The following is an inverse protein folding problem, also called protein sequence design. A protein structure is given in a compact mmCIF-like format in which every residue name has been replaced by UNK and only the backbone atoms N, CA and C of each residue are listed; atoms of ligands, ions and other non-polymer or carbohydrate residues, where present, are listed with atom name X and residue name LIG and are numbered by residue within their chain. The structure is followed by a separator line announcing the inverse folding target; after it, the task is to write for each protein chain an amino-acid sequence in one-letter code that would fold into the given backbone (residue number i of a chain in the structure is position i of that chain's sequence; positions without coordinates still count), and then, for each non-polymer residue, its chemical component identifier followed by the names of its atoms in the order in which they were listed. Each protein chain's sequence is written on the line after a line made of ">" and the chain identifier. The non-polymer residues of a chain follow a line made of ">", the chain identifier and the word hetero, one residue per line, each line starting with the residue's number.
data_IF_177641199184
#
_entry.id   IF_177641199184
#
_cell.length_a   1.000
_cell.length_b   1.000
_cell.length_c   1.000
_cell.angle_alpha   90.00
_cell.angle_beta   90.00
_cell.angle_gamma   90.00
#
_symmetry.space_group_name_H-M   'P 1'
#
loop_
_entity.id
_entity.type
_entity.pdbx_description
1 polymer ?
#
# COMPACT_ATOMS: atom_id res chain seq x y z
N UNK A 1 -19.33 -2.41 -2.05
CA UNK A 1 -19.24 -1.47 -3.63
C UNK A 1 -20.73 -1.22 -3.75
N UNK A 2 -20.85 0.18 -3.66
CA UNK A 2 -22.17 1.02 -4.30
C UNK A 2 -22.72 1.58 -5.87
N UNK A 3 -20.92 1.89 -6.01
CA UNK A 3 -21.04 2.20 -7.46
C UNK A 3 -19.82 1.77 -8.41
N UNK A 4 -19.47 1.80 -9.51
CA UNK A 4 -18.20 1.77 -10.43
C UNK A 4 -17.31 3.02 -10.59
N UNK A 5 -18.05 3.90 -10.40
CA UNK A 5 -17.74 5.49 -10.77
C UNK A 5 -17.20 6.12 -9.42
N UNK A 6 -17.34 5.48 -7.98
CA UNK A 6 -17.05 6.33 -6.95
C UNK A 6 -16.10 5.12 -6.16
N UNK A 7 -14.80 5.36 -5.58
CA UNK A 7 -13.84 4.86 -5.16
C UNK A 7 -14.34 4.30 -3.37
N UNK A 8 -14.25 3.23 -3.13
CA UNK A 8 -14.50 2.88 -1.62
C UNK A 8 -13.19 3.15 -0.85
N UNK A 9 -11.95 3.46 -1.80
CA UNK A 9 -10.58 3.24 -1.65
C UNK A 9 -9.61 4.14 -2.37
N UNK A 10 -8.65 4.44 -1.67
CA UNK A 10 -7.35 5.11 -2.10
C UNK A 10 -5.99 4.17 -1.95
N UNK A 11 -5.83 3.33 -2.91
CA UNK A 11 -4.44 2.49 -2.87
C UNK A 11 -3.13 3.06 -2.96
N UNK A 12 -1.81 3.32 -2.45
CA UNK A 12 -0.71 3.41 -2.80
C UNK A 12 -0.05 1.12 -2.65
N UNK A 13 0.48 1.15 -4.10
CA UNK A 13 1.01 0.33 -4.04
C UNK A 13 3.01 0.64 -4.31
N UNK A 14 3.57 -0.01 -3.40
CA UNK A 14 5.28 0.41 -3.21
C UNK A 14 5.83 -1.06 -3.76
N UNK A 15 6.42 -0.40 -5.28
CA UNK A 15 7.27 -1.36 -5.94
C UNK A 15 8.44 -0.99 -5.79
N UNK A 16 9.06 -2.11 -5.49
CA UNK A 16 10.65 -1.82 -5.24
C UNK A 16 11.75 -2.03 -6.59
N UNK A 17 12.38 -1.49 -6.65
CA UNK A 17 13.62 -1.35 -8.20
C UNK A 17 14.16 -2.76 -8.05
N UNK A 18 14.76 -3.43 -9.27
CA UNK A 18 15.45 -4.66 -8.77
C UNK A 18 16.35 -5.36 -8.06
N UNK A 19 17.15 -4.14 -7.71
CA UNK A 19 18.25 -3.82 -6.66
C UNK A 19 18.12 -3.60 -5.02
N UNK A 20 16.54 -3.01 -5.01
CA UNK A 20 15.89 -2.51 -3.88
C UNK A 20 15.39 -3.21 -2.94
N UNK A 21 16.50 -2.95 -1.51
CA UNK A 21 16.08 -4.02 -0.50
C UNK A 21 15.13 -4.36 0.19
N UNK A 22 14.32 -5.14 0.52
CA UNK A 22 12.95 -5.08 1.41
C UNK A 22 12.88 -3.93 2.25
N UNK A 23 13.84 -3.98 2.80
CA UNK A 23 13.81 -2.81 3.82
C UNK A 23 13.90 -1.15 3.51
N UNK A 24 14.16 -1.27 2.72
CA UNK A 24 13.73 0.29 1.81
C UNK A 24 12.54 0.51 1.17
N UNK A 25 11.16 -0.63 1.24
CA UNK A 25 9.70 -0.32 0.97
C UNK A 25 9.38 -0.29 2.81
N UNK A 26 10.25 -0.98 3.60
CA UNK A 26 9.40 -0.72 5.31
C UNK A 26 9.82 1.05 5.43
N UNK A 27 11.04 1.29 5.11
CA UNK A 27 10.94 2.93 5.37
C UNK A 27 10.18 3.99 4.12
N UNK A 28 9.88 3.16 2.87
CA UNK A 28 9.18 4.48 2.51
C UNK A 28 7.55 3.96 3.23
N UNK A 29 6.75 3.29 3.44
CA UNK A 29 5.72 2.89 3.95
C UNK A 29 5.96 3.73 5.32
N UNK A 30 6.33 3.75 6.15
CA UNK A 30 6.39 4.56 7.19
C UNK A 30 6.61 6.20 6.76
N UNK A 31 7.72 5.97 6.02
CA UNK A 31 6.96 7.75 5.15
C UNK A 31 5.79 7.96 4.68
N UNK A 32 4.79 6.88 4.08
CA UNK A 32 3.83 6.89 3.70
C UNK A 32 2.90 7.52 5.17
N UNK A 33 3.40 6.47 5.97
CA UNK A 33 2.27 6.17 7.08
C UNK A 33 2.55 7.70 7.79
N UNK A 34 3.34 8.74 7.92
CA UNK A 34 4.26 9.86 8.66
C UNK A 34 3.00 11.09 7.35
N UNK A 35 3.36 11.25 6.74
CA UNK A 35 2.72 11.92 5.75
C UNK A 35 1.26 11.79 5.50
N UNK A 36 0.56 10.52 5.80
CA UNK A 36 -0.88 10.41 5.97
C UNK A 36 -1.54 11.13 7.55
N UNK A 37 -0.85 10.88 8.43
CA UNK A 37 -0.67 11.40 9.64
C UNK A 37 -0.44 12.88 9.77
N UNK A 38 0.24 13.22 8.95
CA UNK A 38 0.26 15.11 8.82
C UNK A 38 -0.72 15.39 8.15
N UNK A 39 -1.34 14.77 7.20
CA UNK A 39 -2.39 15.11 6.52
C UNK A 39 -3.82 15.03 6.90
N UNK A 40 -3.87 13.94 8.39
CA UNK A 40 -4.97 13.74 9.59
C UNK A 40 -5.67 12.23 8.70
N UNK A 41 -5.00 11.84 8.12
CA UNK A 41 -5.43 10.77 7.39
C UNK A 41 -4.89 9.12 8.13
N UNK A 42 -5.74 7.90 7.68
CA UNK A 42 -5.06 6.70 7.76
C UNK A 42 -5.16 5.48 6.65
N UNK A 43 -4.72 4.73 7.31
CA UNK A 43 -4.78 3.62 6.43
C UNK A 43 -4.71 1.84 6.64
N UNK A 44 -4.56 0.79 6.15
CA UNK A 44 -4.58 -0.35 6.34
C UNK A 44 -3.69 -0.40 5.41
N UNK A 45 -2.56 -1.47 5.90
CA UNK A 45 -1.10 -1.93 5.41
C UNK A 45 -1.89 -4.06 4.83
N UNK A 46 -0.91 -3.64 4.19
CA UNK A 46 -0.59 -5.61 3.78
C UNK A 46 0.60 -5.44 2.92
N UNK A 47 1.04 -6.71 3.20
CA UNK A 47 2.35 -7.57 2.06
C UNK A 47 1.43 -7.16 0.84
N UNK A 48 1.95 -7.24 -0.30
CA UNK A 48 1.57 -7.37 -1.85
C UNK A 48 1.50 -9.18 -1.84
N UNK A 49 2.13 -10.30 -1.46
CA UNK A 49 2.33 -11.26 -1.86
C UNK A 49 3.56 -11.70 -2.93
N UNK A 50 4.06 -10.26 -3.56
CA UNK A 50 5.22 -10.50 -4.30
C UNK A 50 6.65 -10.03 -3.21
N UNK A 51 7.07 -8.39 -3.81
CA UNK A 51 8.29 -8.04 -3.53
C UNK A 51 7.62 -6.79 -2.98
N UNK A 52 6.50 -6.05 -3.11
CA UNK A 52 6.06 -4.74 -2.27
C UNK A 52 4.85 -5.10 -1.05
N UNK A 53 4.64 -3.65 -0.95
CA UNK A 53 3.66 -3.29 0.48
C UNK A 53 2.58 -2.83 -0.66
N UNK A 54 0.85 -3.01 -0.09
CA UNK A 54 -0.03 -2.46 -0.58
C UNK A 54 -0.20 -1.42 0.93
N UNK A 55 -1.31 0.16 0.79
CA UNK A 55 -1.28 0.59 1.53
C UNK A 55 -3.41 1.22 1.20
N UNK A 56 -3.87 0.91 1.89
CA UNK A 56 -5.57 1.33 1.19
C UNK A 56 -5.98 2.32 2.26
N UNK A 57 -6.25 3.39 1.92
CA UNK A 57 -7.16 4.55 2.45
C UNK A 57 -8.45 4.78 2.62
N UNK A 58 -9.20 4.12 3.06
CA UNK A 58 -10.78 4.39 3.00
C UNK A 58 -11.16 5.46 2.94
N UNK A 59 -11.82 5.85 1.96
CA UNK A 59 -12.55 6.85 1.35
C UNK A 59 -14.02 7.55 1.80
N UNK A 60 -14.32 8.57 2.13
CA UNK A 60 -15.88 8.26 2.00
C UNK A 60 -16.91 8.62 1.03
N UNK A 61 -17.88 7.66 1.52
CA UNK A 61 -19.14 7.41 -0.03
C UNK A 61 -19.15 8.81 -0.79
N UNK A 62 -19.08 8.18 -1.88
CA UNK A 62 -19.65 9.17 -3.21
C UNK A 62 -17.59 10.08 -3.73
N UNK A 63 -16.80 9.29 -2.99
CA UNK A 63 -16.20 9.98 -3.56
C UNK A 63 -15.48 9.61 -5.06
N UNK A 64 -15.30 10.37 -6.24
CA UNK A 64 -14.88 10.15 -7.05
C UNK A 64 -13.70 9.33 -7.90
N UNK A 65 -13.61 8.46 -8.79
CA UNK A 65 -12.30 7.97 -8.80
C UNK A 65 -10.80 8.89 -9.24
N UNK A 66 -11.53 9.74 -9.54
CA UNK A 66 -10.42 10.87 -9.73
C UNK A 66 -9.89 11.74 -8.78
N UNK A 67 -10.66 11.58 -8.08
CA UNK A 67 -10.32 11.96 -6.37
C UNK A 67 -9.32 11.03 -5.61
N UNK A 68 -9.77 9.82 -6.09
CA UNK A 68 -9.05 8.59 -5.08
C UNK A 68 -7.29 8.50 -5.81
N UNK A 69 -7.41 9.02 -6.60
CA UNK A 69 -6.21 8.79 -7.86
C UNK A 69 -5.41 10.00 -7.10
N UNK A 70 -6.00 11.28 -6.96
CA UNK A 70 -5.63 12.43 -6.50
C UNK A 70 -5.06 12.91 -4.78
N UNK A 71 -5.54 11.54 -3.95
CA UNK A 71 -5.46 11.54 -3.00
C UNK A 71 -4.32 10.88 -2.65
N UNK A 72 -3.64 9.61 -3.39
CA UNK A 72 -3.21 8.80 -3.64
C UNK A 72 -1.23 9.58 -3.87
N UNK A 73 -2.07 10.08 -5.03
CA UNK A 73 -0.73 11.54 -6.29
C UNK A 73 -0.01 12.12 -4.70
N UNK A 74 -1.12 12.72 -4.19
CA UNK A 74 -0.67 13.81 -2.92
C UNK A 74 0.52 13.18 -2.54
N UNK A 75 -0.09 12.36 -1.46
CA UNK A 75 0.72 11.22 -0.50
C UNK A 75 1.89 11.12 -1.24
N UNK A 76 2.07 9.93 -2.65
CA UNK A 76 2.90 9.65 -3.24
C UNK A 76 4.36 10.95 -3.53
N UNK A 77 3.29 12.15 -4.39
CA UNK A 77 4.47 13.43 -4.40
C UNK A 77 4.92 13.93 -2.75
N UNK A 78 4.79 13.92 -1.82
CA UNK A 78 5.60 14.62 -0.85
C UNK A 78 6.52 13.43 -0.64
N UNK A 79 5.99 11.98 -0.45
CA UNK A 79 7.24 11.26 0.15
C UNK A 79 8.29 11.26 -0.74
N UNK A 80 8.34 11.51 -2.34
CA UNK A 80 9.10 11.17 -3.04
C UNK A 80 10.17 12.52 -3.03
N UNK A 81 9.61 14.19 -3.21
CA UNK A 81 10.01 15.31 -2.37
C UNK A 81 11.10 15.46 -1.57
N UNK A 82 10.49 14.49 -0.43
CA UNK A 82 11.02 14.36 0.94
C UNK A 82 12.54 13.59 0.87
N UNK A 83 11.92 12.22 0.02
CA UNK A 83 13.29 11.59 -0.17
C UNK A 83 13.84 11.05 -1.31
N UNK A 84 13.88 11.86 -2.05
CA UNK A 84 13.80 11.37 -3.70
C UNK A 84 15.30 10.49 -4.20
N UNK A 85 16.01 10.39 -3.44
CA UNK A 85 17.38 9.24 -3.46
C UNK A 85 16.68 8.03 -3.15
N UNK A 86 15.54 7.82 -2.64
CA UNK A 86 14.88 6.68 -1.75
C UNK A 86 13.61 6.30 -2.80
N UNK A 87 12.79 7.19 -3.08
CA UNK A 87 11.76 7.20 -3.46
C UNK A 87 11.22 7.09 -4.42
N UNK A 88 10.51 7.14 -5.44
CA UNK A 88 10.33 8.21 -6.57
C UNK A 88 9.11 7.86 -7.46
N UNK A 89 8.31 8.57 -8.07
CA UNK A 89 6.98 8.68 -8.84
C UNK A 89 6.92 8.29 -10.30
N UNK A 90 8.33 8.28 -10.63
CA UNK A 90 8.85 7.55 -12.26
C UNK A 90 8.51 6.63 -12.58
N UNK A 91 7.71 6.47 -13.78
CA UNK A 91 6.84 5.36 -13.99
C UNK A 91 8.00 3.82 -14.84
N UNK A 92 9.18 4.79 -15.64
CA UNK A 92 9.76 4.26 -16.55
C UNK A 92 11.01 3.51 -15.27
N UNK A 93 11.24 2.59 -15.53
CA UNK A 93 11.70 1.08 -14.39
C UNK A 93 13.50 1.60 -15.32
N UNK A 94 13.61 2.36 -16.26
CA UNK A 94 14.91 2.65 -16.91
C UNK A 94 15.43 4.29 -16.27
N UNK A 95 14.17 5.06 -16.21
CA UNK A 95 14.48 6.66 -15.53
C UNK A 95 14.69 6.24 -13.70
N UNK A 96 14.26 5.43 -13.13
CA UNK A 96 13.93 5.57 -11.71
C UNK A 96 14.76 5.06 -11.02
N UNK A 97 16.10 4.14 -11.75
CA UNK A 97 17.00 3.84 -10.97
C UNK A 97 17.24 2.02 -10.33
N UNK A 98 17.41 1.37 -10.29
CA UNK A 98 17.63 0.08 -9.54
C UNK A 98 17.41 -0.18 -8.47
N UNK A 99 17.52 1.25 -7.48
CA UNK A 99 17.51 0.93 -6.06
C UNK A 99 16.66 1.58 -5.47
N UNK A 100 15.26 2.05 -6.26
CA UNK A 100 14.34 3.10 -5.47
C UNK A 100 12.98 2.45 -5.67
N UNK A 101 12.90 2.77 -4.63
CA UNK A 101 11.15 2.50 -4.27
C UNK A 101 9.87 3.15 -5.12
N UNK A 102 8.98 2.49 -6.21
CA UNK A 102 8.45 2.95 -7.01
C UNK A 102 6.85 3.08 -6.13
N UNK A 103 6.66 4.65 -5.93
CA UNK A 103 5.34 5.05 -4.99
C UNK A 103 3.98 4.86 -6.21
N UNK A 104 3.62 3.78 -6.50
CA UNK A 104 2.75 4.04 -7.13
C UNK A 104 1.42 3.83 -7.27
N UNK A 105 0.90 5.88 -7.73
CA UNK A 105 -0.75 5.53 -7.19
C UNK A 105 -1.56 5.73 -7.86
N UNK A 106 -1.32 5.06 -9.35
CA UNK A 106 -1.92 4.88 -10.35
C UNK A 106 -2.90 3.33 -10.27
N UNK A 107 -2.56 2.36 -9.24
CA UNK A 107 -3.27 1.58 -9.08
C UNK A 107 -4.89 1.69 -8.63
N UNK A 108 -5.30 3.56 -8.80
CA UNK A 108 -6.71 4.05 -8.26
C UNK A 108 -7.47 4.02 -10.21
N UNK A 109 -6.66 3.62 -10.84
CA UNK A 109 -7.42 4.10 -12.48
C UNK A 109 -8.19 3.45 -12.56
N UNK A 110 -9.90 3.42 -12.89
CA UNK A 110 -10.48 2.88 -13.68
C UNK A 110 -10.26 1.34 -14.05
N UNK A 111 -10.39 -0.01 -14.08
CA UNK A 111 -10.07 -0.76 -14.55
C UNK A 111 -8.70 -1.70 -13.85
N UNK A 112 -8.10 -1.18 -13.18
CA UNK A 112 -6.49 -1.63 -12.51
C UNK A 112 -7.15 -2.24 -11.29
N UNK A 113 -6.80 -3.50 -11.10
CA UNK A 113 -6.55 -4.34 -10.09
C UNK A 113 -5.65 -4.51 -9.21
N UNK A 114 -5.70 -4.91 -7.97
CA UNK A 114 -5.10 -5.03 -6.51
C UNK A 114 -5.36 -6.56 -6.29
N UNK A 115 -4.27 -7.95 -6.05
CA UNK A 115 -4.43 -8.83 -5.19
C UNK A 115 -4.73 -8.28 -4.02
N UNK A 116 -6.01 -9.04 -3.85
CA UNK A 116 -7.15 -8.92 -2.72
C UNK A 116 -6.54 -9.46 -1.04
N UNK A 117 -6.70 -8.55 -0.26
CA UNK A 117 -6.07 -9.56 1.27
C UNK A 117 -6.64 -10.77 1.07
N UNK A 118 -5.50 -11.47 2.00
CA UNK A 118 -6.02 -12.78 1.83
C UNK A 118 -6.03 -13.56 1.26
N UNK A 119 -5.31 -13.11 -0.68
CA UNK A 119 -5.53 -14.04 -1.16
C UNK A 119 -4.10 -14.55 -1.58
N UNK A 120 -3.85 -16.25 -2.38
CA UNK A 120 -2.59 -16.10 -2.36
C UNK A 120 -2.21 -15.98 -3.89
N UNK A 121 -0.97 -15.74 -4.37
CA UNK A 121 -0.05 -15.08 -5.26
C UNK A 121 0.40 -16.53 -5.98
N UNK A 122 0.73 -15.91 -7.42
CA UNK A 122 1.26 -17.48 -8.09
C UNK A 122 2.80 -16.96 -8.34
N UNK A 123 3.38 -17.31 -7.50
CA UNK A 123 4.95 -17.78 -7.11
C UNK A 123 4.93 -19.06 -6.72
N UNK A 124 6.52 -19.37 -6.57
CA UNK A 124 6.81 -20.48 -6.46
C UNK A 124 6.49 -20.95 -4.89
N UNK A 125 6.65 -19.81 -3.97
CA UNK A 125 6.57 -20.01 -2.18
C UNK A 125 5.04 -20.08 -2.30
N UNK A 126 3.93 -19.50 -2.93
CA UNK A 126 2.38 -20.01 -3.19
C UNK A 126 2.31 -18.34 -1.66
N UNK A 127 3.27 -17.44 -2.09
CA UNK A 127 3.07 -16.30 -0.64
C UNK A 127 2.22 -15.42 -1.07
N UNK A 128 1.37 -14.97 0.42
CA UNK A 128 -0.18 -14.89 0.61
C UNK A 128 0.27 -13.22 0.75
N UNK A 129 -0.81 -12.49 -0.24
CA UNK A 129 -0.87 -10.82 -0.05
C UNK A 129 -1.95 -10.35 1.43
N UNK A 130 -0.65 -10.21 2.37
CA UNK A 130 -0.91 -10.83 4.21
C UNK A 130 -1.08 -9.46 4.48
N UNK A 131 -2.46 -8.87 5.32
CA UNK A 131 -2.97 -7.89 6.39
C UNK A 131 -1.46 -7.99 7.28
N UNK A 132 -1.34 -6.60 7.81
CA UNK A 132 -0.44 -6.31 8.46
C UNK A 132 -0.54 -5.36 9.67
N UNK A 133 -0.36 -4.82 11.04
CA UNK A 133 -0.52 -3.51 11.34
C UNK A 133 0.81 -3.15 11.65
N UNK A 134 0.74 -2.16 11.82
CA UNK A 134 1.75 -0.52 11.42
C UNK A 134 2.96 -1.07 12.37
N UNK A 135 2.78 -1.43 13.22
CA UNK A 135 3.89 -1.65 14.45
C UNK A 135 4.66 -3.27 13.96
N UNK A 136 3.81 -3.96 13.08
CA UNK A 136 4.60 -4.97 12.28
C UNK A 136 5.74 -4.93 11.55
N UNK A 137 5.79 -3.38 10.81
CA UNK A 137 7.05 -2.98 10.41
C UNK A 137 8.23 -2.63 10.76
N UNK A 138 8.85 -3.96 11.16
CA UNK A 138 10.30 -3.63 11.80
C UNK A 138 11.37 -4.33 10.46
N UNK A 139 12.54 -4.09 10.58
CA UNK A 139 13.79 -4.32 9.73
C UNK A 139 13.85 -5.78 9.32
N UNK A 140 13.20 -6.62 10.27
CA UNK A 140 13.38 -8.30 10.28
C UNK A 140 11.97 -8.62 9.77
N UNK A 141 10.99 -8.05 9.02
CA UNK A 141 9.98 -8.16 8.50
C UNK A 141 10.39 -9.09 7.18
N UNK A 142 9.84 -10.67 6.94
CA UNK A 142 10.21 -10.85 5.68
C UNK A 142 9.14 -11.76 4.72
N UNK A 143 8.45 -10.81 3.72
CA UNK A 143 6.90 -11.46 3.35
C UNK A 143 7.05 -12.65 2.77
N UNK A 144 8.32 -13.62 2.46
CA UNK A 144 8.50 -14.53 2.44
C UNK A 144 8.04 -15.62 3.62
N UNK A 145 8.29 -14.84 4.63
CA UNK A 145 7.36 -16.20 5.73
C UNK A 145 5.58 -16.27 5.36
N UNK A 146 5.11 -15.35 4.80
CA UNK A 146 3.66 -15.33 4.79
C UNK A 146 3.24 -16.28 3.48
N UNK A 147 3.15 -17.71 3.46
CA UNK A 147 2.52 -18.60 2.28
C UNK A 147 1.31 -18.87 2.96
N UNK A 148 0.55 -19.99 1.84
CA UNK A 148 -0.52 -20.62 2.12
C UNK A 148 -0.66 -21.87 2.95
N UNK A 149 0.76 -21.86 3.65
CA UNK A 149 1.18 -23.11 4.79
C UNK A 149 0.99 -22.30 6.32
N UNK A 150 1.54 -21.14 6.15
CA UNK A 150 1.95 -20.37 7.40
C UNK A 150 0.64 -19.46 7.52
N UNK A 151 0.08 -18.46 6.49
CA UNK A 151 -0.58 -17.92 6.83
C UNK A 151 -1.93 -18.04 7.85
N UNK A 152 -2.64 -18.74 7.28
CA UNK A 152 -3.88 -19.83 8.34
C UNK A 152 -3.90 -19.70 9.92
N UNK A 153 -2.82 -20.00 10.02
CA UNK A 153 -2.80 -20.14 11.88
C UNK A 153 -2.53 -18.44 12.60
N UNK A 154 -0.95 -17.63 11.71
CA UNK A 154 -1.54 -16.17 11.59
C UNK A 154 -2.88 -15.62 11.76
N UNK A 155 -3.56 -15.46 10.59
CA UNK A 155 -5.34 -15.21 10.70
C UNK A 155 -5.65 -15.43 12.13
N UNK A 156 -6.06 -16.93 12.44
CA UNK A 156 -6.50 -17.47 13.79
C UNK A 156 -5.67 -16.63 14.96
N UNK A 157 -4.40 -16.28 14.89
CA UNK A 157 -3.79 -15.35 16.00
C UNK A 157 -3.97 -14.12 16.43
N UNK A 158 -3.67 -13.16 14.74
CA UNK A 158 -4.47 -12.07 15.09
C UNK A 158 -5.41 -11.33 14.92
N UNK A 159 -5.92 -12.78 14.38
CA UNK A 159 -7.64 -12.04 13.62
C UNK A 159 -7.51 -11.17 12.54
N UNK A 160 -8.79 -10.32 12.23
CA UNK A 160 -8.85 -9.46 10.78
C UNK A 160 -8.42 -8.14 10.99
N UNK A 161 -6.85 -7.86 11.05
CA UNK A 161 -6.36 -6.32 11.33
C UNK A 161 -7.81 -5.34 9.96
N UNK A 162 -7.38 -6.06 9.22
CA UNK A 162 -7.99 -5.06 8.13
C UNK A 162 -9.78 -4.42 8.53
N UNK A 163 -10.67 -4.97 9.58
CA UNK A 163 -11.44 -4.48 10.04
C UNK A 163 -11.95 -3.48 10.67
N UNK A 164 -10.57 -3.62 11.65
CA UNK A 164 -10.74 -2.59 12.42
C UNK A 164 -10.10 -0.98 11.74
N UNK A 165 -9.01 -1.21 10.82
CA UNK A 165 -8.01 -0.54 10.19
C UNK A 165 -9.13 0.27 8.75
N UNK A 166 -9.76 -0.33 8.63
CA UNK A 166 -10.64 0.26 6.99
C UNK A 166 -12.17 0.53 7.65
N UNK A 167 -12.05 0.32 8.86
CA UNK A 167 -14.07 0.70 9.44
C UNK A 167 -14.19 2.18 9.10
N UNK A 168 -12.85 2.73 10.16
CA UNK A 168 -13.47 4.67 9.91
C UNK A 168 -13.06 5.17 8.16
N UNK A 169 -13.81 5.76 7.74
CA UNK A 169 -13.91 6.15 6.52
C UNK A 169 -12.64 7.73 6.93
N UNK A 170 -11.94 8.10 5.88
CA UNK A 170 -11.10 9.40 5.94
C UNK A 170 -11.72 10.55 5.70
N UNK A 171 -11.61 11.69 6.39
CA UNK A 171 -12.18 12.82 5.71
C UNK A 171 -11.11 13.63 5.15
N UNK A 172 -11.86 14.09 3.64
CA UNK A 172 -10.56 14.53 2.82
C UNK A 172 -10.79 16.13 2.37
N UNK A 173 -11.11 16.63 3.48
CA UNK A 173 -11.23 18.66 3.98
C UNK A 173 -9.74 18.67 4.34
N UNK A 174 -9.11 18.30 4.57
CA UNK A 174 -7.36 18.57 5.01
C UNK A 174 -6.82 18.28 3.36
N UNK A 175 -7.12 18.43 2.20
CA UNK A 175 -6.46 17.97 0.94
C UNK A 175 -7.13 19.11 0.05
N UNK A 176 -7.76 19.95 0.72
CA UNK A 176 -8.89 21.43 -0.20
C UNK A 176 -8.88 22.57 0.18
#
# INVERSE_FOLDING_TARGET
>A
MQSLDHADYSILDLDPGPRAPFKRVIEVAKWVQDTMDELGLHGALKTSGSTGLHIYLPLPPGTPNEAATLVAQIIATRVTEAHPKVATIERSVKARGGTTIYVDYLQNIIGKTVAAAYSARANPDAMVSTPLAWDELTEDLDPREFTIETAPARFADVGDLWAAQLRKKNSLRALV
#
